data_IF_210448523744
#
_entry.id   IF_210448523744
#
_cell.length_a   1.000
_cell.length_b   1.000
_cell.length_c   1.000
_cell.angle_alpha   90.00
_cell.angle_beta   90.00
_cell.angle_gamma   90.00
#
_symmetry.space_group_name_H-M   'P 1'
#
loop_
_entity.id
_entity.type
_entity.pdbx_description
1 polymer ?
#
# COMPACT_ATOMS: atom_id res chain seq x y z
N UNK A 1 -19.50 -4.40 10.69
CA UNK A 1 -19.35 -2.90 10.70
C UNK A 1 -18.30 -2.55 12.08
N UNK A 2 -16.89 -2.46 11.98
CA UNK A 2 -16.33 -2.13 12.80
C UNK A 2 -16.67 -0.63 14.28
N UNK A 3 -17.00 -0.84 15.29
CA UNK A 3 -17.12 0.09 16.14
C UNK A 3 -16.73 1.24 15.91
N UNK A 4 -16.86 2.78 16.18
CA UNK A 4 -16.73 4.07 15.91
C UNK A 4 -14.99 3.90 17.41
N UNK A 5 -13.78 4.08 16.69
CA UNK A 5 -13.04 3.87 18.07
C UNK A 5 -13.38 5.22 19.07
N UNK A 6 -13.64 4.78 20.41
CA UNK A 6 -13.95 5.29 21.70
C UNK A 6 -12.84 6.53 22.09
N UNK A 7 -11.81 6.40 21.24
CA UNK A 7 -10.76 7.39 21.15
C UNK A 7 -11.05 8.41 20.55
N UNK A 8 -11.68 8.23 19.23
CA UNK A 8 -12.01 9.36 18.06
C UNK A 8 -13.19 10.04 19.14
N UNK A 9 -13.64 10.01 19.64
CA UNK A 9 -14.67 10.64 20.60
C UNK A 9 -14.08 11.84 21.68
N UNK A 10 -12.93 11.30 22.17
CA UNK A 10 -12.49 12.09 23.07
C UNK A 10 -11.36 13.15 21.95
N UNK A 11 -10.96 12.87 21.16
CA UNK A 11 -10.21 13.84 19.64
C UNK A 11 -11.38 14.62 19.25
N UNK A 12 -12.56 14.26 18.78
CA UNK A 12 -13.56 15.07 18.56
C UNK A 12 -14.28 16.22 18.66
N UNK A 13 -14.29 15.84 20.27
CA UNK A 13 -14.86 16.61 21.39
C UNK A 13 -14.98 18.47 20.77
N UNK A 14 -13.52 18.68 21.50
CA UNK A 14 -13.51 19.87 21.60
C UNK A 14 -14.06 20.52 19.82
N UNK A 15 -14.00 20.00 18.51
CA UNK A 15 -14.72 20.83 17.16
C UNK A 15 -16.28 20.55 17.83
N UNK A 16 -17.03 19.82 18.99
CA UNK A 16 -18.28 19.62 18.67
C UNK A 16 -18.76 20.82 19.89
N UNK A 17 -17.83 20.82 20.77
CA UNK A 17 -17.91 22.60 21.67
C UNK A 17 -17.89 23.32 21.20
N UNK A 18 -16.96 23.84 20.19
CA UNK A 18 -16.61 24.98 19.66
C UNK A 18 -18.13 25.04 18.64
N UNK A 19 -19.46 24.04 18.33
CA UNK A 19 -20.15 24.03 17.36
C UNK A 19 -19.22 23.66 15.57
N UNK A 20 -18.56 22.67 15.37
CA UNK A 20 -17.77 22.96 14.07
C UNK A 20 -18.23 21.01 13.96
N UNK A 21 -18.76 21.24 12.44
CA UNK A 21 -18.89 20.06 11.43
C UNK A 21 -17.51 19.23 11.45
N UNK A 22 -17.33 18.12 11.65
CA UNK A 22 -15.97 17.37 11.01
C UNK A 22 -15.91 15.99 11.03
N UNK A 23 -15.42 15.00 9.65
CA UNK A 23 -15.69 14.13 9.47
C UNK A 23 -14.11 13.32 9.42
N UNK A 24 -14.07 12.07 10.04
CA UNK A 24 -13.08 11.06 9.90
C UNK A 24 -13.11 10.70 8.37
N UNK A 25 -12.34 10.41 7.73
CA UNK A 25 -12.05 9.71 6.20
C UNK A 25 -10.94 9.16 6.50
N UNK A 26 -11.29 7.51 6.42
CA UNK A 26 -10.09 6.82 6.54
C UNK A 26 -8.45 7.60 7.76
N UNK A 27 -7.71 7.74 7.18
CA UNK A 27 -6.53 8.59 7.36
C UNK A 27 -6.51 10.13 7.89
N UNK A 28 -7.93 10.70 7.42
CA UNK A 28 -7.95 12.34 7.09
C UNK A 28 -9.41 12.43 8.34
N UNK A 29 -8.54 13.98 8.85
CA UNK A 29 -10.11 14.73 9.41
C UNK A 29 -10.31 15.93 8.69
N UNK A 30 -11.54 16.07 8.63
CA UNK A 30 -12.28 17.02 7.23
C UNK A 30 -13.07 17.72 8.54
N UNK A 31 -12.45 19.50 8.41
CA UNK A 31 -13.23 20.14 9.36
C UNK A 31 -14.01 21.04 7.97
N UNK A 32 -15.54 21.38 8.09
CA UNK A 32 -16.12 21.73 7.25
C UNK A 32 -17.10 22.89 7.42
N UNK A 33 -17.26 23.59 6.54
CA UNK A 33 -18.28 24.95 6.33
C UNK A 33 -17.11 25.86 6.92
N UNK A 34 -15.90 25.90 6.90
CA UNK A 34 -15.30 26.66 6.90
C UNK A 34 -15.60 28.18 5.97
N UNK A 35 -15.97 29.59 6.50
CA UNK A 35 -15.94 30.21 5.88
C UNK A 35 -14.95 31.46 5.15
N UNK A 36 -14.65 31.58 3.89
CA UNK A 36 -13.67 31.85 3.17
C UNK A 36 -14.39 32.58 1.95
N UNK A 37 -13.49 34.17 1.79
CA UNK A 37 -13.55 35.18 0.72
C UNK A 37 -13.36 34.54 -0.08
N UNK A 38 -13.88 34.84 -1.47
CA UNK A 38 -13.20 34.42 -3.04
C UNK A 38 -12.33 35.70 -3.19
N UNK A 39 -11.76 35.35 -4.45
CA UNK A 39 -11.63 36.80 -4.87
C UNK A 39 -12.52 38.16 -5.79
N UNK A 40 -13.53 37.21 -5.31
CA UNK A 40 -15.01 38.45 -6.22
C UNK A 40 -15.13 39.23 -4.56
N UNK A 41 -14.60 38.67 -3.44
CA UNK A 41 -15.64 39.29 -2.01
C UNK A 41 -16.28 38.74 -1.63
N UNK A 42 -16.98 37.89 -1.99
CA UNK A 42 -18.04 36.52 -1.50
C UNK A 42 -17.54 36.05 -0.79
N UNK A 43 -18.40 35.79 0.38
CA UNK A 43 -18.55 34.49 0.86
C UNK A 43 -18.77 33.56 0.32
N UNK A 44 -18.08 32.40 0.82
CA UNK A 44 -18.00 30.96 0.51
C UNK A 44 -17.50 29.91 1.43
N UNK A 45 -18.08 28.84 1.40
CA UNK A 45 -17.56 27.28 2.40
C UNK A 45 -16.31 26.81 1.79
N UNK A 46 -15.59 26.54 2.61
CA UNK A 46 -14.55 25.22 1.99
C UNK A 46 -14.65 24.37 3.11
N UNK A 47 -13.38 23.42 3.20
CA UNK A 47 -13.07 22.36 3.98
C UNK A 47 -11.52 22.21 4.17
N UNK A 48 -11.17 22.35 5.34
CA UNK A 48 -9.90 21.78 5.84
C UNK A 48 -9.55 20.69 6.23
N UNK A 49 -8.60 20.14 5.71
CA UNK A 49 -7.97 18.68 5.83
C UNK A 49 -7.04 18.61 6.34
N UNK A 50 -6.96 17.79 7.48
CA UNK A 50 -5.78 17.24 7.90
C UNK A 50 -5.68 15.98 8.06
N UNK A 51 -4.25 15.24 7.94
CA UNK A 51 -4.23 14.27 8.51
C UNK A 51 -4.52 13.47 9.62
N UNK A 52 -4.92 12.58 9.68
CA UNK A 52 -5.33 12.07 11.46
C UNK A 52 -4.79 10.35 11.56
N UNK A 53 -3.75 10.44 12.44
CA UNK A 53 -3.20 9.05 12.66
C UNK A 53 -3.78 8.16 13.86
N UNK A 54 -4.24 7.25 13.88
CA UNK A 54 -4.94 6.43 15.34
C UNK A 54 -4.63 5.17 15.06
N UNK A 55 -5.26 5.20 16.47
CA UNK A 55 -5.16 3.02 16.97
C UNK A 55 -6.87 3.02 17.55
N UNK A 56 -7.16 2.34 18.22
CA UNK A 56 -8.09 2.01 18.98
C UNK A 56 -7.30 2.64 20.14
N UNK A 57 -6.75 3.10 20.85
CA UNK A 57 -6.14 3.36 21.99
C UNK A 57 -6.03 4.59 21.94
N UNK A 58 -5.35 5.32 20.86
CA UNK A 58 -4.62 6.33 20.90
C UNK A 58 -5.09 7.28 19.18
N UNK A 59 -5.01 9.06 19.27
CA UNK A 59 -4.49 9.65 18.61
C UNK A 59 -3.48 10.29 18.59
N UNK A 60 -2.61 9.86 17.31
CA UNK A 60 -0.79 10.54 17.04
C UNK A 60 -1.48 12.13 17.29
N UNK A 61 -0.57 12.61 17.74
CA UNK A 61 -0.86 14.47 17.34
C UNK A 61 -0.09 14.67 15.97
N UNK A 62 -0.21 16.01 15.39
CA UNK A 62 -0.32 16.11 13.83
C UNK A 62 1.33 16.19 13.80
N UNK A 63 2.14 15.90 12.49
CA UNK A 63 3.14 15.36 12.42
C UNK A 63 3.88 16.88 11.69
N UNK A 64 3.34 17.09 11.26
CA UNK A 64 3.26 18.32 10.47
C UNK A 64 2.68 20.11 10.77
N UNK A 65 2.30 20.92 10.26
CA UNK A 65 1.26 22.06 10.60
C UNK A 65 0.80 22.38 8.94
N UNK A 66 1.21 21.71 8.60
CA UNK A 66 0.63 21.88 6.85
C UNK A 66 -0.93 21.15 6.34
N UNK A 67 -1.77 21.65 5.76
CA UNK A 67 -2.80 21.34 5.96
C UNK A 67 -3.69 21.27 4.23
N UNK A 68 -4.76 20.49 3.86
CA UNK A 68 -5.23 20.75 2.72
C UNK A 68 -5.97 21.70 2.70
N UNK A 69 -6.88 22.24 2.02
CA UNK A 69 -7.91 23.20 1.73
C UNK A 69 -9.02 22.79 0.98
N UNK A 70 -9.90 22.46 0.33
CA UNK A 70 -11.29 22.00 -0.51
C UNK A 70 -12.49 23.10 -0.89
N UNK A 71 -12.49 24.13 -1.54
CA UNK A 71 -12.98 25.65 -1.97
C UNK A 71 -12.48 26.49 -2.36
N UNK A 72 -12.79 27.82 -2.72
CA UNK A 72 -11.89 29.06 -2.97
C UNK A 72 -10.83 28.67 -2.37
N UNK A 73 -9.39 29.66 -3.41
CA UNK A 73 -8.56 30.10 -3.13
C UNK A 73 -8.87 31.19 -1.77
N UNK A 74 -8.69 31.33 -0.07
CA UNK A 74 -8.45 32.02 0.55
C UNK A 74 -8.05 33.44 0.17
N UNK A 75 -9.23 34.81 0.72
CA UNK A 75 -8.57 35.85 -0.01
C UNK A 75 -8.77 37.03 1.29
N UNK A 76 -8.12 37.80 1.38
CA UNK A 76 -8.22 38.82 2.27
C UNK A 76 -9.91 39.59 2.03
N UNK A 77 -10.64 40.13 3.39
CA UNK A 77 -11.76 40.81 2.72
C UNK A 77 -11.80 41.89 1.89
N UNK A 78 -10.47 42.54 1.42
CA UNK A 78 -10.45 43.49 0.15
C UNK A 78 -9.93 42.25 -1.27
N UNK A 79 -10.61 41.07 -1.81
CA UNK A 79 -10.92 40.27 -2.58
C UNK A 79 -9.01 40.37 -3.20
N UNK A 80 -7.85 40.81 -2.29
CA UNK A 80 -6.26 39.63 -2.70
C UNK A 80 -6.20 38.62 -1.97
N UNK A 81 -5.85 38.03 -2.73
CA UNK A 81 -5.04 36.41 -2.22
C UNK A 81 -4.41 36.46 -0.99
N UNK A 82 -5.04 35.09 0.01
CA UNK A 82 -3.61 35.37 1.17
C UNK A 82 -2.85 34.11 0.18
N UNK A 83 -1.53 34.79 -0.37
CA UNK A 83 -0.45 33.63 -0.98
C UNK A 83 0.02 33.19 0.03
N UNK A 84 0.46 34.05 1.45
CA UNK A 84 1.29 33.35 2.73
C UNK A 84 1.07 31.77 2.95
N UNK A 85 -0.53 31.40 2.37
CA UNK A 85 -0.93 29.76 3.08
C UNK A 85 -0.70 29.10 1.62
N UNK A 86 -0.54 29.47 0.81
CA UNK A 86 0.04 28.54 -0.74
C UNK A 86 1.22 27.93 -0.22
N UNK A 87 1.33 26.58 -0.09
CA UNK A 87 2.57 25.70 -0.77
C UNK A 87 1.96 25.29 -2.26
N UNK A 88 1.30 24.53 -2.46
CA UNK A 88 1.44 23.86 -3.99
C UNK A 88 -0.54 23.84 -4.09
N UNK A 89 -0.86 22.90 -5.13
CA UNK A 89 -1.96 23.28 -6.00
C UNK A 89 -2.08 21.49 -5.78
N UNK A 90 -3.48 20.99 -5.45
CA UNK A 90 -3.30 19.24 -5.43
C UNK A 90 -4.03 18.69 -6.96
N UNK A 91 -2.72 17.61 -7.57
CA UNK A 91 -3.14 17.41 -8.31
C UNK A 91 -4.55 16.96 -8.51
N UNK A 92 -5.12 16.74 -9.23
CA UNK A 92 -6.75 15.66 -9.25
C UNK A 92 -7.39 16.33 -8.67
N UNK A 93 -7.26 17.21 -7.51
CA UNK A 93 -8.31 17.59 -6.95
C UNK A 93 -8.58 16.97 -5.52
N UNK A 94 -8.31 15.56 -5.35
CA UNK A 94 -8.31 14.55 -4.26
C UNK A 94 -7.13 13.57 -3.85
N UNK A 95 -7.02 13.66 -2.11
CA UNK A 95 -6.22 13.23 -1.41
C UNK A 95 -5.95 12.43 -1.00
N UNK A 96 -6.99 11.38 -0.70
CA UNK A 96 -7.37 10.03 -0.68
C UNK A 96 -9.13 9.98 -1.21
N UNK A 97 -9.78 8.55 -1.33
CA UNK A 97 -10.31 8.38 -1.47
C UNK A 97 -11.96 8.59 -0.89
N UNK A 98 -12.71 9.85 -1.28
CA UNK A 98 -13.77 10.85 -0.60
C UNK A 98 -13.45 12.34 0.44
N UNK A 99 -12.33 12.23 -0.08
CA UNK A 99 -11.01 13.20 0.62
C UNK A 99 -10.78 14.59 -0.29
N UNK A 100 -11.50 15.52 -0.68
CA UNK A 100 -11.35 16.63 -1.60
C UNK A 100 -10.15 17.29 -1.54
N UNK A 101 -9.75 17.60 -2.21
CA UNK A 101 -8.56 19.46 -1.86
C UNK A 101 -8.18 19.93 -2.90
N UNK A 102 -8.22 20.92 -2.78
CA UNK A 102 -7.98 21.95 -4.07
C UNK A 102 -6.43 22.31 -4.19
N UNK A 103 -5.85 22.63 -3.19
CA UNK A 103 -4.91 23.32 -2.08
C UNK A 103 -4.62 22.53 -1.04
N UNK A 104 -2.84 23.09 -0.84
CA UNK A 104 -2.08 22.61 -0.40
C UNK A 104 -1.32 23.54 0.35
N UNK A 105 -1.67 23.67 1.92
CA UNK A 105 -0.92 24.84 2.66
C UNK A 105 0.10 24.41 3.59
N UNK A 106 0.85 25.99 3.67
CA UNK A 106 1.49 25.89 4.71
C UNK A 106 2.30 27.43 5.33
N UNK A 107 1.21 27.09 6.50
CA UNK A 107 1.19 28.37 7.13
C UNK A 107 1.62 27.93 8.58
N UNK A 108 2.59 28.65 9.25
CA UNK A 108 2.73 28.15 11.54
C UNK A 108 3.16 29.90 11.20
N UNK A 109 3.49 29.61 13.23
CA UNK A 109 3.60 30.89 13.41
C UNK A 109 5.34 30.86 13.73
N UNK A 110 6.11 32.09 13.87
CA UNK A 110 7.25 31.67 14.68
C UNK A 110 7.82 30.92 16.20
N UNK A 111 8.99 30.75 15.72
CA UNK A 111 8.88 29.54 16.70
C UNK A 111 8.17 28.12 16.61
N UNK A 112 7.48 27.95 16.11
CA UNK A 112 6.06 26.79 15.97
C UNK A 112 7.24 25.43 16.17
N UNK A 113 6.94 24.59 17.21
CA UNK A 113 7.38 22.93 17.58
C UNK A 113 6.53 22.38 17.51
N UNK A 114 4.73 22.75 17.05
CA UNK A 114 4.52 20.97 16.88
C UNK A 114 2.40 21.79 17.10
N UNK A 115 2.29 20.91 16.86
CA UNK A 115 0.30 21.36 17.53
C UNK A 115 0.09 19.70 18.63
N UNK A 116 -0.41 20.80 19.76
CA UNK A 116 -0.80 19.54 20.57
C UNK A 116 -1.74 18.61 20.11
N UNK A 117 -2.83 19.29 19.54
CA UNK A 117 -3.96 18.75 19.02
C UNK A 117 -4.30 18.94 17.63
N UNK A 118 -5.01 17.95 17.00
CA UNK A 118 -5.18 18.28 15.43
C UNK A 118 -6.68 19.50 15.66
N UNK A 119 -7.17 20.08 16.83
CA UNK A 119 -8.27 21.00 16.72
C UNK A 119 -7.29 22.29 16.89
N UNK A 120 -6.07 22.09 17.27
CA UNK A 120 -5.11 23.05 17.73
C UNK A 120 -4.67 23.63 16.04
N UNK A 121 -4.07 22.50 15.27
CA UNK A 121 -4.11 22.93 13.86
C UNK A 121 -4.67 23.26 12.89
N UNK A 122 -5.97 22.54 12.71
CA UNK A 122 -6.98 23.06 12.19
C UNK A 122 -7.83 24.50 12.27
N UNK A 123 -7.71 24.96 13.92
CA UNK A 123 -8.30 26.33 14.51
C UNK A 123 -6.97 27.08 13.94
N UNK A 124 -6.24 26.66 13.96
CA UNK A 124 -4.83 27.80 13.19
C UNK A 124 -5.02 28.36 11.77
N UNK A 125 -5.44 27.37 11.16
CA UNK A 125 -6.13 27.63 9.44
C UNK A 125 -7.06 28.78 9.87
N UNK A 126 -8.19 27.50 10.29
CA UNK A 126 -9.91 28.54 10.45
C UNK A 126 -9.84 29.83 10.72
N UNK A 127 -8.90 30.37 11.63
CA UNK A 127 -8.83 31.92 12.32
C UNK A 127 -8.62 32.10 11.05
N UNK A 128 -7.08 32.40 10.37
CA UNK A 128 -6.43 33.21 9.69
C UNK A 128 -7.29 33.24 8.68
N UNK A 129 -8.24 32.39 7.91
CA UNK A 129 -8.93 32.47 7.00
C UNK A 129 -10.58 33.06 7.12
N UNK A 130 -10.89 32.33 8.40
CA UNK A 130 -12.37 33.08 8.78
C UNK A 130 -12.69 34.23 9.57
N UNK A 131 -11.96 34.64 10.15
CA UNK A 131 -11.18 36.05 10.88
C UNK A 131 -11.62 37.50 8.95
N UNK A 132 -10.72 36.86 7.71
CA UNK A 132 -11.21 37.72 6.88
C UNK A 132 -12.99 37.92 6.84
N UNK A 133 -13.45 36.65 6.66
CA UNK A 133 -14.81 36.59 6.52
C UNK A 133 -15.38 37.39 7.22
N UNK A 134 -15.14 37.37 8.94
CA UNK A 134 -16.03 38.32 9.63
C UNK A 134 -15.87 39.42 9.17
N UNK A 135 -14.95 40.13 8.67
CA UNK A 135 -14.79 41.50 8.19
C UNK A 135 -15.88 41.90 7.27
N UNK A 136 -16.26 40.83 6.21
CA UNK A 136 -17.51 41.24 5.61
C UNK A 136 -18.89 41.01 6.22
N UNK A 137 -19.08 39.84 6.94
CA UNK A 137 -19.93 39.28 7.89
C UNK A 137 -20.04 38.86 9.06
N UNK A 138 -20.01 39.79 10.28
CA UNK A 138 -19.31 39.49 11.22
C UNK A 138 -20.71 38.21 12.20
N UNK A 139 -21.40 37.39 11.52
CA UNK A 139 -21.83 36.60 12.03
C UNK A 139 -22.18 35.42 10.64
N UNK A 140 -20.66 35.83 9.73
CA UNK A 140 -20.77 34.22 9.07
C UNK A 140 -20.52 33.04 9.72
N UNK A 141 -20.19 33.39 11.00
CA UNK A 141 -19.32 31.94 12.10
C UNK A 141 -20.89 31.78 13.13
N UNK A 142 -22.48 32.11 12.75
CA UNK A 142 -23.02 31.67 13.56
C UNK A 142 -24.27 31.62 13.19
N UNK A 143 -24.06 29.91 13.72
CA UNK A 143 -25.36 28.80 13.72
C UNK A 143 -24.97 28.11 12.05
N UNK A 144 -23.96 27.00 11.93
CA UNK A 144 -23.86 26.70 11.34
C UNK A 144 -24.65 25.33 12.10
N UNK A 145 -25.48 25.07 13.12
CA UNK A 145 -26.11 23.88 13.41
C UNK A 145 -25.39 23.58 14.76
N UNK A 146 -25.79 22.59 15.49
CA UNK A 146 -25.39 21.61 16.70
C UNK A 146 -23.89 21.46 16.07
N UNK A 147 -22.48 21.04 16.48
CA UNK A 147 -21.36 20.57 16.47
C UNK A 147 -21.40 19.07 15.94
N UNK A 148 -20.68 18.81 14.82
CA UNK A 148 -21.55 16.97 14.71
C UNK A 148 -20.16 16.51 14.24
N UNK A 149 -19.89 15.18 14.41
CA UNK A 149 -18.80 14.49 14.23
C UNK A 149 -19.72 12.78 12.90
N UNK A 150 -19.11 12.59 12.01
CA UNK A 150 -19.14 11.70 11.14
C UNK A 150 -17.45 11.05 11.45
N UNK A 151 -18.03 9.73 11.63
CA UNK A 151 -16.62 8.72 10.94
C UNK A 151 -17.03 7.85 10.50
N UNK A 152 -16.37 8.03 8.87
CA UNK A 152 -17.23 7.19 8.01
C UNK A 152 -16.59 5.82 7.61
N UNK A 153 -17.48 4.52 7.82
CA UNK A 153 -16.72 3.65 7.73
C UNK A 153 -15.91 2.84 6.46
N UNK A 154 -14.34 1.95 7.33
CA UNK A 154 -13.37 2.26 7.04
C UNK A 154 -13.65 0.71 5.81
N UNK A 155 -13.50 1.22 4.53
CA UNK A 155 -13.34 0.16 3.03
C UNK A 155 -12.03 -0.51 2.82
N UNK A 156 -11.01 0.06 3.30
CA UNK A 156 -9.92 -0.62 3.17
C UNK A 156 -10.01 -1.97 4.10
N UNK A 157 -8.59 -2.76 3.94
CA UNK A 157 -8.38 -4.41 4.42
C UNK A 157 -8.19 -3.83 5.47
N UNK A 158 -7.44 -2.90 6.12
CA UNK A 158 -6.49 -2.78 7.18
C UNK A 158 -7.47 -2.63 8.65
N UNK A 159 -6.50 -2.97 9.99
CA UNK A 159 -7.29 -3.15 11.08
C UNK A 159 -7.11 -1.64 11.52
N UNK A 160 -5.68 -0.60 11.61
CA UNK A 160 -5.46 0.49 11.39
C UNK A 160 -5.32 1.15 10.38
N UNK A 161 -5.61 2.51 10.47
CA UNK A 161 -5.59 3.21 9.01
C UNK A 161 -3.84 3.03 8.59
N UNK A 162 -3.76 3.22 7.28
CA UNK A 162 -2.63 3.25 6.47
C UNK A 162 -1.63 4.67 6.65
N UNK A 163 -1.05 4.97 7.99
CA UNK A 163 -0.11 6.38 7.87
C UNK A 163 0.73 6.41 7.65
N UNK A 164 1.14 5.37 6.55
CA UNK A 164 2.60 5.91 5.96
C UNK A 164 1.98 6.63 4.49
N UNK A 165 1.46 5.96 3.83
CA UNK A 165 0.37 6.66 2.47
C UNK A 165 0.39 7.77 3.04
N UNK A 166 -0.44 8.47 4.18
CA UNK A 166 -1.15 9.34 4.43
C UNK A 166 0.13 10.54 5.07
N UNK A 167 0.66 10.52 5.50
CA UNK A 167 2.06 10.94 6.13
C UNK A 167 2.71 11.21 4.89
N UNK A 168 2.82 10.21 3.87
CA UNK A 168 3.70 10.87 2.33
C UNK A 168 2.98 11.17 1.19
N UNK A 169 1.72 11.45 1.96
CA UNK A 169 0.61 12.31 0.97
C UNK A 169 0.73 11.41 -0.56
N UNK A 170 0.98 10.44 -0.39
CA UNK A 170 0.67 9.50 -1.80
C UNK A 170 -0.22 8.30 -1.43
N UNK A 171 -1.31 8.46 -0.59
CA UNK A 171 -2.27 7.69 -1.15
C UNK A 171 -3.26 7.23 -1.99
N UNK A 172 -3.51 7.97 -2.73
CA UNK A 172 -4.23 8.30 -4.03
C UNK A 172 -3.61 7.04 -5.16
N UNK A 173 -2.09 7.01 -4.84
CA UNK A 173 -1.31 5.97 -5.49
C UNK A 173 -1.11 4.69 -4.93
N UNK A 174 -1.25 4.21 -3.53
CA UNK A 174 -1.50 3.66 -2.88
C UNK A 174 -2.87 2.58 -3.08
N UNK A 175 -3.88 3.59 -3.50
CA UNK A 175 -5.43 3.15 -3.96
C UNK A 175 -5.22 2.34 -5.16
N UNK A 176 -4.32 2.57 -5.82
CA UNK A 176 -4.00 2.19 -7.43
C UNK A 176 -4.22 0.35 -7.08
N UNK A 177 -3.43 -0.38 -6.15
CA UNK A 177 -3.80 -1.57 -5.65
C UNK A 177 -4.80 -2.37 -5.05
N UNK A 178 -5.45 -1.11 -4.60
CA UNK A 178 -7.05 -1.56 -3.73
C UNK A 178 -8.03 -2.56 -4.63
N UNK A 179 -8.94 -2.84 -3.92
CA UNK A 179 -9.48 -4.00 -4.71
C UNK A 179 -9.13 -5.37 -5.72
N UNK A 180 -7.75 -5.16 -5.96
CA UNK A 180 -7.12 -6.33 -6.65
C UNK A 180 -7.78 -7.79 -5.64
N UNK A 181 -7.71 -8.75 -6.18
CA UNK A 181 -7.45 -10.45 -5.55
C UNK A 181 -6.39 -10.86 -6.28
N UNK A 182 -5.28 -11.01 -5.19
CA UNK A 182 -4.30 -11.38 -5.60
C UNK A 182 -4.05 -13.54 -5.45
N UNK A 183 -3.23 -14.13 -5.77
CA UNK A 183 -2.69 -15.00 -5.31
C UNK A 183 -1.08 -15.55 -4.95
N UNK A 184 -1.03 -15.77 -4.34
CA UNK A 184 0.38 -16.43 -4.23
C UNK A 184 0.55 -17.72 -3.92
N UNK A 185 1.41 -18.74 -4.95
CA UNK A 185 1.43 -20.57 -4.70
C UNK A 185 2.59 -20.79 -4.61
N UNK A 186 2.63 -21.47 -3.28
CA UNK A 186 4.26 -21.45 -2.69
C UNK A 186 4.41 -20.23 -1.59
N UNK A 187 4.12 -20.79 -0.41
CA UNK A 187 4.86 -20.21 0.87
C UNK A 187 6.36 -20.88 1.27
N UNK A 188 7.01 -21.26 0.36
CA UNK A 188 8.65 -21.19 0.81
C UNK A 188 9.18 -19.78 1.20
N UNK A 189 10.27 -19.77 1.11
CA UNK A 189 11.18 -18.65 1.29
C UNK A 189 10.52 -17.50 0.74
N UNK A 190 10.71 -17.32 -0.39
CA UNK A 190 10.36 -16.27 -1.85
C UNK A 190 9.04 -15.98 -1.19
N UNK A 191 7.85 -16.60 -1.63
CA UNK A 191 6.56 -16.59 -1.43
C UNK A 191 6.25 -16.19 -0.12
N UNK A 192 6.68 -16.29 0.95
CA UNK A 192 6.39 -15.69 2.41
C UNK A 192 6.90 -14.25 2.40
N UNK A 193 7.88 -14.16 1.97
CA UNK A 193 8.11 -12.51 1.78
C UNK A 193 7.44 -12.08 0.67
N UNK A 194 7.22 -12.47 -0.21
CA UNK A 194 6.23 -11.70 -1.30
C UNK A 194 4.63 -11.38 -0.06
N UNK A 195 4.24 -12.32 0.41
CA UNK A 195 3.15 -12.09 1.35
C UNK A 195 3.40 -10.42 2.57
N UNK A 196 4.54 -11.21 2.90
CA UNK A 196 5.03 -9.75 3.95
C UNK A 196 5.07 -8.68 3.50
N UNK A 197 5.69 -8.04 1.99
CA UNK A 197 5.41 -7.05 1.30
C UNK A 197 3.94 -6.94 1.11
N UNK A 198 2.90 -7.38 0.35
CA UNK A 198 1.54 -7.84 -0.41
C UNK A 198 0.46 -7.38 0.84
N UNK A 199 0.95 -8.27 1.92
CA UNK A 199 0.40 -7.88 3.24
C UNK A 199 0.13 -6.55 3.61
N UNK A 200 0.91 -5.41 3.04
CA UNK A 200 1.45 -3.90 3.41
C UNK A 200 0.37 -2.90 2.45
N UNK A 201 -0.31 -3.36 1.55
CA UNK A 201 -1.43 -2.69 0.50
C UNK A 201 -2.40 -2.90 0.91
N UNK A 202 -3.43 -2.12 -0.07
CA UNK A 202 -4.60 -2.17 0.33
C UNK A 202 -5.24 -3.60 -0.79
N UNK A 203 -4.48 -4.16 -1.44
CA UNK A 203 -4.96 -5.69 -1.46
C UNK A 203 -6.35 -6.12 -1.13
N UNK A 204 -7.64 -6.68 -1.68
CA UNK A 204 -8.73 -6.46 -1.18
C UNK A 204 -8.73 -8.00 -0.55
N UNK A 205 -7.83 -9.16 -1.29
CA UNK A 205 -7.75 -10.71 -1.23
C UNK A 205 -6.88 -10.72 -1.54
N UNK A 206 -5.73 -11.57 -0.65
CA UNK A 206 -4.65 -12.41 -0.77
C UNK A 206 -4.90 -13.78 -0.63
N UNK A 207 -5.01 -14.49 -1.89
CA UNK A 207 -5.02 -15.77 -1.10
C UNK A 207 -3.61 -16.86 -1.44
N UNK A 208 -4.04 -17.53 -0.84
CA UNK A 208 -2.16 -18.24 -0.12
C UNK A 208 -2.87 -20.10 -0.26
N UNK A 209 -1.73 -20.17 -1.39
CA UNK A 209 -1.65 -21.73 -1.83
C UNK A 209 -0.46 -22.44 -1.60
N UNK A 210 -0.24 -23.04 -0.66
CA UNK A 210 0.47 -24.22 -0.25
C UNK A 210 0.07 -25.06 0.75
N UNK A 211 0.39 -26.41 0.53
CA UNK A 211 0.22 -27.71 0.92
C UNK A 211 1.17 -28.58 1.99
N UNK A 212 2.62 -27.31 2.50
CA UNK A 212 3.04 -28.32 3.27
C UNK A 212 2.79 -27.62 4.79
N UNK A 213 3.53 -27.95 5.23
CA UNK A 213 4.11 -27.65 7.24
C UNK A 213 4.89 -26.91 7.20
N UNK A 214 4.68 -25.64 8.28
CA UNK A 214 5.51 -24.85 8.65
C UNK A 214 6.60 -25.74 9.50
N UNK A 215 7.41 -25.31 9.17
CA UNK A 215 9.08 -26.60 9.63
C UNK A 215 10.24 -25.85 10.38
N UNK A 216 11.16 -26.59 10.97
CA UNK A 216 12.32 -25.37 11.77
C UNK A 216 13.14 -24.88 10.57
N UNK A 217 13.47 -25.64 9.90
CA UNK A 217 14.29 -25.45 8.96
C UNK A 217 13.31 -24.03 7.88
N UNK A 218 12.38 -23.80 8.17
CA UNK A 218 11.61 -22.79 7.32
C UNK A 218 11.90 -21.35 8.01
N UNK A 219 11.86 -21.48 9.65
CA UNK A 219 12.05 -20.11 9.92
C UNK A 219 13.27 -19.27 10.28
N UNK A 220 14.19 -19.61 9.46
CA UNK A 220 15.80 -19.34 8.89
C UNK A 220 15.59 -18.89 7.26
N UNK A 221 14.89 -18.99 6.59
CA UNK A 221 14.19 -18.24 5.58
C UNK A 221 13.23 -17.40 5.11
N UNK A 222 11.93 -17.48 6.42
CA UNK A 222 10.70 -16.90 6.38
C UNK A 222 11.18 -15.54 7.00
N UNK A 223 9.69 -14.35 6.75
CA UNK A 223 9.93 -13.31 7.54
C UNK A 223 9.55 -13.46 8.85
N UNK A 224 9.73 -12.54 9.77
CA UNK A 224 9.33 -12.51 10.94
C UNK A 224 10.21 -14.06 12.30
N UNK A 225 10.56 -13.60 13.45
CA UNK A 225 10.56 -15.14 14.44
C UNK A 225 9.63 -15.37 14.32
N UNK A 226 9.77 -17.29 14.55
CA UNK A 226 9.50 -18.16 14.35
C UNK A 226 8.60 -18.97 16.29
N UNK A 227 8.08 -18.88 16.85
CA UNK A 227 7.94 -19.48 18.24
C UNK A 227 8.08 -20.72 17.84
N UNK A 228 8.24 -21.75 19.18
CA UNK A 228 8.13 -23.10 19.15
C UNK A 228 6.37 -23.91 18.86
N UNK A 229 5.51 -22.76 19.14
CA UNK A 229 3.80 -23.18 19.01
C UNK A 229 3.82 -22.69 17.45
N UNK A 230 4.74 -22.83 16.79
CA UNK A 230 4.36 -22.35 15.09
C UNK A 230 4.86 -23.54 14.22
N UNK A 231 5.27 -24.37 14.87
CA UNK A 231 6.12 -25.73 14.14
C UNK A 231 4.70 -26.75 14.27
N UNK A 232 4.76 -27.09 13.03
CA UNK A 232 3.20 -27.97 12.89
C UNK A 232 2.49 -27.79 11.88
N UNK A 233 1.58 -26.77 12.59
CA UNK A 233 0.95 -25.82 11.47
C UNK A 233 1.03 -25.84 9.96
N UNK A 234 0.15 -25.90 9.13
CA UNK A 234 0.17 -25.75 7.86
C UNK A 234 0.95 -24.15 7.23
N UNK A 235 1.32 -24.53 6.24
CA UNK A 235 2.46 -22.94 5.78
C UNK A 235 0.86 -21.68 5.67
N UNK A 236 0.73 -21.95 5.19
CA UNK A 236 -1.05 -20.61 5.02
C UNK A 236 -1.44 -20.68 6.03
N UNK A 237 -1.47 -21.30 7.41
CA UNK A 237 -2.19 -21.04 8.37
C UNK A 237 -1.49 -20.33 9.23
N UNK A 238 0.10 -20.51 9.26
CA UNK A 238 0.83 -19.95 10.31
C UNK A 238 1.26 -18.54 9.63
N UNK A 239 0.97 -17.89 8.26
CA UNK A 239 1.20 -17.00 7.95
C UNK A 239 0.34 -16.23 7.86
N UNK A 240 -0.97 -16.78 7.54
CA UNK A 240 -2.19 -15.69 7.72
C UNK A 240 -2.37 -15.10 9.42
N UNK A 241 -1.90 -16.73 10.41
CA UNK A 241 -2.10 -15.73 11.80
C UNK A 241 -1.12 -14.89 11.83
N UNK A 242 0.25 -14.38 11.18
CA UNK A 242 1.45 -13.72 11.25
C UNK A 242 0.76 -12.17 10.92
N UNK A 243 -0.05 -11.86 9.54
CA UNK A 243 -0.55 -10.71 9.16
C UNK A 243 -2.06 -10.57 9.66
N UNK A 244 -2.53 -11.16 10.33
CA UNK A 244 -4.39 -11.36 10.96
C UNK A 244 -4.29 -10.02 11.94
N UNK A 245 -3.35 -9.83 12.55
CA UNK A 245 -3.31 -8.38 13.58
C UNK A 245 -3.38 -7.08 13.15
N UNK A 246 -2.78 -6.96 11.49
CA UNK A 246 -2.59 -6.09 10.62
C UNK A 246 -3.97 -5.31 10.08
N UNK A 247 -4.36 -6.66 9.19
CA UNK A 247 -5.38 -6.44 8.16
C UNK A 247 -6.79 -7.96 7.91
N UNK A 248 -7.82 -7.46 7.36
CA UNK A 248 -8.42 -9.03 6.98
C UNK A 248 -8.49 -9.27 5.35
N UNK A 249 -8.93 -10.46 5.05
CA UNK A 249 -8.87 -10.80 3.96
C UNK A 249 -7.67 -11.38 3.20
N UNK A 250 -7.11 -12.09 4.14
CA UNK A 250 -5.97 -13.51 3.99
C UNK A 250 -7.04 -14.34 3.88
N UNK A 251 -7.12 -15.35 2.75
CA UNK A 251 -7.49 -16.53 2.43
C UNK A 251 -6.75 -17.76 2.55
N UNK A 252 -7.01 -18.77 3.00
CA UNK A 252 -6.00 -20.03 3.55
C UNK A 252 -6.44 -20.62 2.66
N UNK A 253 -5.46 -21.65 1.45
CA UNK A 253 -5.74 -22.83 0.34
C UNK A 253 -4.39 -23.98 1.04
N UNK A 254 -4.88 -24.40 2.09
CA UNK A 254 -3.99 -25.63 2.08
C UNK A 254 -3.78 -26.83 1.90
N UNK A 255 -3.35 -26.50 -0.07
CA UNK A 255 -3.55 -27.70 -0.69
C UNK A 255 -2.50 -27.11 -1.64
N UNK A 256 -1.45 -28.05 -2.30
CA UNK A 256 -1.27 -28.22 -3.98
C UNK A 256 -1.62 -27.27 -4.81
N UNK A 257 -1.44 -26.92 -5.96
CA UNK A 257 -2.11 -26.34 -7.13
C UNK A 257 -1.68 -28.04 -7.82
N UNK A 258 -2.89 -28.26 -8.42
CA UNK A 258 -2.89 -29.37 -9.61
C UNK A 258 -3.97 -29.11 -10.65
N UNK A 259 -3.01 -30.03 -11.41
CA UNK A 259 -4.52 -30.03 -12.87
C UNK A 259 -6.33 -30.28 -12.24
N UNK A 260 -6.49 -30.39 -10.94
CA UNK A 260 -7.84 -30.59 -10.79
C UNK A 260 -8.30 -29.22 -9.80
N UNK A 261 -7.82 -28.08 -9.45
CA UNK A 261 -7.96 -27.27 -8.93
C UNK A 261 -6.43 -26.04 -9.49
N UNK A 262 -5.62 -26.23 -10.43
CA UNK A 262 -5.33 -24.85 -11.36
C UNK A 262 -6.24 -23.89 -11.44
N UNK A 263 -7.39 -24.37 -12.49
CA UNK A 263 -8.74 -23.51 -12.70
C UNK A 263 -8.85 -22.34 -11.72
N UNK A 264 -8.83 -22.35 -10.29
CA UNK A 264 -8.93 -21.08 -9.32
C UNK A 264 -8.27 -20.08 -9.33
N UNK A 265 -7.45 -20.24 -10.41
CA UNK A 265 -6.39 -18.86 -10.48
C UNK A 265 -6.57 -17.90 -11.80
N UNK A 266 -7.95 -18.78 -12.38
CA UNK A 266 -8.22 -18.11 -13.57
C UNK A 266 -9.17 -16.50 -13.00
N UNK A 267 -9.72 -16.31 -11.21
CA UNK A 267 -10.25 -15.28 -11.32
C UNK A 267 -9.72 -14.59 -10.26
N UNK A 268 -8.17 -14.16 -10.57
CA UNK A 268 -7.48 -13.71 -9.91
C UNK A 268 -7.10 -12.09 -10.17
N UNK A 269 -6.85 -11.27 -10.22
CA UNK A 269 -6.38 -10.02 -11.20
C UNK A 269 -4.81 -10.04 -11.30
N UNK A 270 -4.37 -10.98 -10.22
CA UNK A 270 -2.36 -11.44 -10.41
C UNK A 270 -2.04 -12.34 -9.38
N UNK A 271 -1.45 -12.95 -10.48
CA UNK A 271 -0.90 -14.24 -9.31
C UNK A 271 0.90 -14.22 -9.24
N UNK A 272 1.07 -14.57 -8.01
CA UNK A 272 3.04 -14.89 -7.73
C UNK A 272 3.00 -16.15 -7.60
N UNK A 273 4.03 -16.75 -8.59
CA UNK A 273 4.27 -18.07 -8.94
C UNK A 273 5.77 -18.39 -8.27
N UNK A 274 5.92 -18.68 -6.74
CA UNK A 274 6.64 -18.93 -6.08
C UNK A 274 7.29 -20.57 -5.82
N UNK A 275 6.89 -21.30 -7.21
CA UNK A 275 7.30 -22.79 -6.72
C UNK A 275 8.53 -23.10 -6.82
N UNK A 276 8.89 -24.12 -6.44
CA UNK A 276 10.16 -24.45 -6.63
C UNK A 276 10.84 -26.00 -7.72
N UNK A 277 9.26 -26.78 -8.14
CA UNK A 277 9.15 -28.03 -9.11
C UNK A 277 8.98 -27.45 -9.88
N UNK A 278 9.80 -27.92 -10.91
CA UNK A 278 9.33 -27.43 -12.73
C UNK A 278 7.97 -27.95 -13.23
N UNK A 279 7.62 -29.17 -12.77
CA UNK A 279 6.41 -29.74 -13.48
C UNK A 279 4.98 -28.36 -13.13
N UNK A 280 5.16 -28.50 -11.35
CA UNK A 280 4.20 -27.74 -10.91
C UNK A 280 4.42 -26.05 -11.68
N UNK A 281 5.67 -25.79 -12.01
CA UNK A 281 5.76 -24.39 -12.15
C UNK A 281 5.01 -24.24 -13.56
N UNK A 282 5.21 -25.68 -14.42
CA UNK A 282 4.53 -25.80 -16.21
C UNK A 282 3.13 -25.55 -16.32
N UNK A 283 2.35 -26.32 -15.15
CA UNK A 283 1.13 -26.47 -15.19
C UNK A 283 0.28 -25.17 -14.88
N UNK A 284 0.89 -24.43 -13.67
CA UNK A 284 0.56 -23.03 -13.11
C UNK A 284 0.16 -22.29 -14.02
N UNK A 285 1.77 -21.77 -14.99
CA UNK A 285 1.92 -20.78 -15.56
C UNK A 285 1.29 -20.82 -17.19
N UNK A 286 1.46 -22.16 -18.08
CA UNK A 286 1.02 -22.41 -18.77
C UNK A 286 -0.78 -22.23 -19.03
N UNK A 287 -1.49 -22.44 -17.40
CA UNK A 287 -2.87 -22.43 -17.23
C UNK A 287 -3.29 -20.70 -17.35
N UNK A 288 -2.23 -20.09 -16.51
CA UNK A 288 -1.97 -18.58 -16.76
C UNK A 288 -2.37 -17.49 -17.67
N UNK A 289 -1.29 -18.47 -18.27
CA UNK A 289 -1.08 -17.69 -19.96
C UNK A 289 -2.41 -18.07 -20.87
N UNK A 290 -2.64 -18.90 -20.59
CA UNK A 290 -3.98 -19.67 -21.56
C UNK A 290 -5.24 -18.54 -20.84
N UNK A 291 -5.37 -18.26 -19.92
CA UNK A 291 -5.81 -17.62 -18.79
C UNK A 291 -6.33 -16.24 -19.12
N UNK A 292 -4.95 -15.55 -19.94
CA UNK A 292 -4.76 -14.22 -19.79
C UNK A 292 -4.74 -13.27 -18.63
N UNK A 293 -4.12 -14.34 -17.35
CA UNK A 293 -3.98 -13.96 -15.92
C UNK A 293 -2.65 -13.29 -15.97
N UNK A 294 -2.28 -11.91 -15.52
CA UNK A 294 -0.85 -11.72 -15.61
C UNK A 294 -0.22 -12.13 -14.22
N UNK A 295 0.93 -12.59 -14.65
CA UNK A 295 1.82 -13.39 -13.43
C UNK A 295 3.14 -13.08 -13.38
N UNK A 296 3.96 -13.12 -12.01
CA UNK A 296 5.81 -13.26 -11.97
C UNK A 296 5.80 -14.55 -11.42
N UNK A 297 6.73 -15.18 -11.96
CA UNK A 297 7.67 -16.41 -11.61
C UNK A 297 8.72 -15.86 -10.84
N UNK A 298 8.83 -16.45 -9.69
CA UNK A 298 10.12 -16.06 -8.87
C UNK A 298 10.96 -17.51 -9.03
N UNK A 299 12.33 -16.99 -9.01
CA UNK A 299 13.15 -18.49 -9.59
C UNK A 299 14.29 -18.09 -8.90
N UNK A 300 15.19 -18.59 -7.66
CA UNK A 300 16.26 -18.98 -7.01
C UNK A 300 17.22 -20.46 -7.34
N UNK A 301 18.48 -19.97 -7.83
CA UNK A 301 19.62 -20.82 -8.26
C UNK A 301 20.73 -20.42 -7.57
N UNK A 302 21.00 -21.12 -6.23
CA UNK A 302 22.35 -20.77 -5.22
C UNK A 302 22.86 -22.65 -5.25
N UNK A 303 24.43 -21.82 -5.50
CA UNK A 303 25.51 -23.04 -5.17
C UNK A 303 26.80 -23.16 -4.54
N UNK A 304 26.95 -24.02 -3.58
CA UNK A 304 28.22 -23.66 -2.82
C UNK A 304 29.61 -23.85 -3.71
N UNK A 305 30.48 -22.96 -3.23
CA UNK A 305 31.62 -23.00 -4.35
C UNK A 305 32.53 -24.18 -3.87
N UNK A 306 33.25 -24.51 -4.20
CA UNK A 306 34.68 -24.89 -3.96
C UNK A 306 35.61 -24.31 -2.67
N UNK A 307 35.81 -23.32 -2.59
CA UNK A 307 35.80 -22.52 -1.72
C UNK A 307 35.20 -22.27 -0.48
N UNK A 308 33.87 -22.69 -0.71
CA UNK A 308 32.97 -22.86 0.36
C UNK A 308 32.08 -21.55 0.74
N UNK A 309 31.86 -20.56 -0.57
CA UNK A 309 31.18 -19.43 -0.85
C UNK A 309 29.77 -19.67 -1.55
N UNK A 310 29.03 -18.96 -0.98
CA UNK A 310 27.44 -19.33 -1.67
C UNK A 310 27.41 -18.23 -2.70
N UNK A 311 27.12 -18.85 -4.40
CA UNK A 311 26.96 -18.17 -5.15
C UNK A 311 25.69 -17.89 -6.18
N UNK A 312 25.30 -17.09 -6.80
CA UNK A 312 24.15 -17.90 -7.06
C UNK A 312 22.94 -16.40 -7.93
N UNK A 313 21.72 -16.78 -8.24
CA UNK A 313 20.85 -15.41 -8.89
C UNK A 313 19.41 -15.44 -8.54
N UNK A 314 18.74 -14.22 -8.19
CA UNK A 314 17.36 -14.38 -8.38
C UNK A 314 17.14 -13.72 -9.59
N UNK A 315 15.68 -14.48 -9.90
CA UNK A 315 15.22 -14.57 -11.01
C UNK A 315 13.90 -14.11 -10.72
N UNK A 316 13.29 -12.51 -11.69
CA UNK A 316 11.98 -12.81 -11.79
C UNK A 316 11.52 -12.22 -13.46
N UNK A 317 10.31 -13.28 -13.76
CA UNK A 317 9.80 -13.11 -15.36
C UNK A 317 8.28 -12.76 -15.26
N UNK A 318 7.72 -11.97 -15.77
CA UNK A 318 6.56 -11.10 -15.86
C UNK A 318 6.41 -12.16 -17.26
N UNK A 319 4.78 -12.42 -16.81
CA UNK A 319 4.04 -12.73 -18.33
C UNK A 319 2.74 -11.92 -18.07
N UNK A 320 2.48 -11.24 -19.26
CA UNK A 320 0.50 -10.45 -19.17
C UNK A 320 0.71 -10.94 -20.14
N UNK A 321 -1.08 -10.74 -20.40
CA UNK A 321 -1.70 -10.76 -21.86
C UNK A 321 -0.87 -10.29 -23.38
N UNK A 322 0.16 -9.21 -23.05
CA UNK A 322 0.69 -8.61 -23.96
C UNK A 322 1.83 -9.50 -24.25
N UNK A 323 2.20 -9.70 -23.22
CA UNK A 323 3.81 -10.64 -23.68
C UNK A 323 4.05 -11.74 -22.75
N UNK A 324 3.50 -13.14 -23.02
CA UNK A 324 4.20 -13.81 -22.43
C UNK A 324 4.54 -15.03 -23.34
N UNK A 325 4.80 -14.90 -24.50
CA UNK A 325 5.55 -15.59 -25.58
C UNK A 325 7.05 -16.37 -25.34
N UNK A 326 7.84 -15.29 -24.61
CA UNK A 326 9.37 -15.54 -23.92
C UNK A 326 9.33 -16.28 -22.81
N UNK A 327 7.92 -16.39 -21.94
CA UNK A 327 8.25 -17.19 -20.47
C UNK A 327 8.52 -18.59 -20.48
N UNK A 328 8.65 -19.20 -21.47
CA UNK A 328 9.05 -20.49 -20.91
C UNK A 328 10.64 -20.54 -21.94
N UNK A 329 11.07 -19.89 -22.08
CA UNK A 329 12.39 -19.38 -22.78
C UNK A 329 13.39 -18.87 -21.17
N UNK A 330 12.56 -18.23 -20.43
CA UNK A 330 13.66 -18.18 -19.23
C UNK A 330 12.94 -18.79 -17.65
N UNK A 331 11.99 -19.42 -18.14
CA UNK A 331 11.72 -20.56 -16.63
C UNK A 331 11.81 -21.97 -16.88
N UNK A 332 12.60 -22.43 -15.96
CA UNK A 332 12.87 -23.94 -16.00
C UNK A 332 11.61 -24.90 -15.44
N UNK A 333 10.85 -25.57 -16.57
CA UNK A 333 9.91 -25.85 -16.58
C UNK A 333 10.09 -27.58 -16.76
N UNK A 334 11.51 -28.23 -16.92
CA UNK A 334 11.67 -29.71 -16.58
C UNK A 334 11.87 -30.01 -15.32
N UNK A 335 11.46 -31.81 -14.93
CA UNK A 335 12.39 -32.05 -13.94
C UNK A 335 13.87 -32.10 -13.82
N UNK A 336 14.42 -31.77 -12.74
CA UNK A 336 15.47 -31.86 -12.54
C UNK A 336 16.28 -32.86 -13.00
N UNK A 337 17.02 -33.21 -14.55
CA UNK A 337 17.54 -34.36 -15.03
C UNK A 337 18.87 -34.14 -14.71
N UNK A 338 19.00 -35.01 -13.32
CA UNK A 338 20.42 -34.97 -12.58
C UNK A 338 20.65 -35.73 -11.30
N UNK A 339 21.85 -36.82 -10.65
CA UNK A 339 21.42 -37.42 -9.67
C UNK A 339 21.22 -36.29 -8.11
N UNK A 340 20.29 -36.37 -8.05
CA UNK A 340 19.52 -36.18 -6.68
C UNK A 340 20.56 -36.02 -5.49
N UNK A 341 21.92 -36.83 -5.47
CA UNK A 341 22.53 -36.18 -4.91
C UNK A 341 23.67 -35.73 -4.34
N UNK A 342 23.53 -34.56 -5.19
CA UNK A 342 24.49 -33.16 -4.85
C UNK A 342 23.55 -31.98 -5.53
N UNK A 343 22.04 -32.12 -5.60
CA UNK A 343 21.59 -30.51 -5.99
C UNK A 343 21.14 -30.04 -4.18
N UNK A 344 21.82 -29.01 -4.12
CA UNK A 344 22.14 -28.34 -2.58
C UNK A 344 20.84 -27.31 -3.00
N UNK A 345 19.56 -27.61 -2.66
CA UNK A 345 18.30 -26.57 -2.34
C UNK A 345 19.37 -25.61 -1.13
N UNK A 346 20.06 -24.53 -1.48
CA UNK A 346 20.17 -23.77 -0.75
C UNK A 346 19.76 -22.11 -0.51
N UNK A 347 18.71 -22.18 0.37
CA UNK A 347 17.61 -21.17 0.67
C UNK A 347 18.40 -20.39 1.80
N UNK A 348 18.76 -19.08 1.35
CA UNK A 348 19.12 -17.66 2.48
C UNK A 348 17.78 -16.84 2.58
N UNK A 349 17.76 -16.62 3.79
CA UNK A 349 16.73 -15.56 3.88
C UNK A 349 16.57 -13.91 3.59
N UNK A 350 17.96 -13.73 3.12
CA UNK A 350 18.49 -12.19 2.31
C UNK A 350 18.06 -12.48 1.00
N UNK A 351 18.23 -13.63 0.26
CA UNK A 351 18.03 -14.11 -1.40
C UNK A 351 16.96 -14.53 -1.61
N UNK A 352 16.01 -15.09 -0.48
CA UNK A 352 14.76 -14.84 -0.76
C UNK A 352 13.76 -13.89 -0.57
N UNK A 353 14.18 -12.65 0.36
CA UNK A 353 13.91 -11.50 0.44
C UNK A 353 14.12 -10.44 -0.81
N UNK A 354 15.18 -10.54 -1.16
CA UNK A 354 15.70 -10.08 -2.62
C UNK A 354 14.74 -10.48 -3.90
N UNK A 355 14.68 -11.58 -4.06
CA UNK A 355 13.99 -12.28 -4.97
C UNK A 355 12.43 -11.21 -4.95
N UNK A 356 11.57 -11.68 -3.73
CA UNK A 356 10.60 -11.41 -3.24
C UNK A 356 10.41 -9.70 -3.68
N UNK A 357 11.10 -9.40 -3.30
CA UNK A 357 10.85 -7.69 -3.29
C UNK A 357 11.20 -7.49 -4.70
N UNK A 358 12.33 -7.60 -5.54
CA UNK A 358 12.24 -7.84 -7.25
C UNK A 358 10.75 -7.95 -7.81
N UNK A 359 10.19 -9.12 -7.14
CA UNK A 359 8.67 -9.59 -7.95
C UNK A 359 7.80 -8.46 -7.49
N UNK A 360 7.53 -8.20 -5.88
CA UNK A 360 6.91 -7.07 -5.92
C UNK A 360 7.02 -5.93 -6.64
N UNK A 361 7.89 -5.13 -7.01
CA UNK A 361 8.36 -4.26 -7.44
C UNK A 361 7.86 -4.14 -8.71
N UNK A 362 7.98 -4.92 -9.40
CA UNK A 362 7.63 -5.15 -10.88
C UNK A 362 5.65 -5.10 -10.86
N UNK A 363 5.32 -6.13 -9.81
CA UNK A 363 4.15 -6.02 -9.76
C UNK A 363 3.25 -4.46 -9.37
N UNK A 364 3.99 -3.84 -8.36
CA UNK A 364 3.42 -2.67 -8.07
C UNK A 364 3.72 -1.54 -9.71
N UNK A 365 4.98 -1.84 -9.98
CA UNK A 365 5.28 -1.30 -11.55
C UNK A 365 3.89 -1.59 -12.64
N UNK A 366 3.85 -2.53 -12.60
CA UNK A 366 2.51 -2.97 -13.66
C UNK A 366 0.86 -2.41 -13.41
N UNK A 367 0.76 -2.35 -11.80
CA UNK A 367 -0.57 -1.66 -11.05
C UNK A 367 -0.12 -0.29 -11.40
N UNK A 368 1.26 0.43 -11.57
CA UNK A 368 1.50 2.06 -11.82
C UNK A 368 1.52 2.16 -10.50
N UNK A 369 1.79 1.92 -9.45
CA UNK A 369 2.29 2.11 -7.76
C UNK A 369 3.65 2.86 -7.99
N UNK A 370 4.74 2.42 -8.66
CA UNK A 370 5.85 2.73 -8.93
C UNK A 370 5.92 3.17 -10.32
N UNK A 371 6.93 3.94 -10.42
CA UNK A 371 6.80 4.65 -12.48
C UNK A 371 7.71 4.15 -12.71
N UNK A 372 7.49 3.36 -14.09
CA UNK A 372 8.08 2.50 -14.61
C UNK A 372 8.59 2.92 -16.37
N UNK A 373 10.05 2.83 -16.52
CA UNK A 373 10.34 3.79 -18.02
C UNK A 373 10.40 2.51 -18.79
N UNK A 374 10.62 1.55 -18.61
CA UNK A 374 10.77 0.35 -19.53
C UNK A 374 9.67 -0.70 -19.17
N UNK A 375 9.21 -1.48 -20.04
CA UNK A 375 8.15 -2.26 -19.92
C UNK A 375 9.06 -3.57 -19.75
N UNK A 376 9.13 -3.74 -18.79
CA UNK A 376 10.55 -5.13 -18.45
C UNK A 376 10.03 -6.22 -18.52
N UNK A 377 10.34 -6.93 -18.82
CA UNK A 377 9.68 -8.76 -19.05
C UNK A 377 10.23 -10.01 -17.76
N UNK A 378 11.50 -9.82 -17.72
CA UNK A 378 12.32 -10.57 -17.01
C UNK A 378 13.37 -9.85 -16.50
N UNK A 379 14.18 -10.20 -15.53
CA UNK A 379 15.14 -9.27 -14.51
C UNK A 379 15.96 -10.96 -13.89
N UNK A 380 17.51 -10.72 -13.70
CA UNK A 380 18.08 -11.25 -13.08
C UNK A 380 18.92 -10.86 -12.51
N UNK A 381 19.39 -10.97 -10.90
CA UNK A 381 20.37 -10.12 -9.77
C UNK A 381 21.55 -11.68 -9.98
N UNK A 382 22.23 -11.20 -10.01
CA UNK A 382 23.34 -12.20 -9.79
C UNK A 382 24.36 -11.82 -8.33
N UNK A 383 24.31 -12.81 -7.64
CA UNK A 383 24.44 -11.83 -6.01
C UNK A 383 26.08 -12.06 -6.00
N UNK A 384 26.83 -12.50 -6.58
CA UNK A 384 28.70 -12.52 -6.79
C UNK A 384 28.87 -11.22 -7.55
N UNK A 385 28.35 -10.53 -8.23
CA UNK A 385 28.67 -9.52 -8.90
C UNK A 385 27.96 -8.46 -8.49
N UNK A 386 26.85 -8.56 -7.26
CA UNK A 386 25.93 -7.45 -7.28
C UNK A 386 25.04 -6.47 -8.61
N UNK A 387 25.21 -7.24 -9.69
CA UNK A 387 25.00 -7.18 -10.63
C UNK A 387 23.00 -7.30 -11.17
N UNK A 388 22.95 -6.61 -11.78
CA UNK A 388 21.44 -6.30 -12.47
C UNK A 388 21.11 -6.54 -14.38
N UNK A 389 20.76 -7.80 -14.67
CA UNK A 389 20.68 -7.48 -15.76
C UNK A 389 18.89 -7.25 -16.07
N UNK A 390 18.50 -6.62 -16.91
CA UNK A 390 17.14 -6.96 -17.62
C UNK A 390 16.72 -6.84 -19.06
N UNK A 391 15.86 -8.19 -19.44
CA UNK A 391 15.75 -7.93 -20.68
C UNK A 391 14.21 -8.15 -21.24
N UNK A 392 13.49 -7.94 -22.59
CA UNK A 392 12.49 -8.87 -23.04
C UNK A 392 11.89 -7.21 -22.96
N UNK A 393 12.23 -5.74 -22.94
CA UNK A 393 11.65 -4.77 -23.38
C UNK A 393 11.18 -3.99 -23.93
N UNK A 394 9.96 -3.22 -23.86
CA UNK A 394 8.80 -2.69 -25.15
C UNK A 394 9.06 -0.94 -24.97
N UNK A 395 9.30 -0.35 -25.93
CA UNK A 395 9.20 0.58 -25.66
C UNK A 395 7.94 1.56 -25.14
N UNK A 396 8.04 2.30 -23.97
CA UNK A 396 7.19 2.86 -23.35
C UNK A 396 6.68 4.62 -23.84
N UNK A 397 5.82 5.27 -23.92
CA UNK A 397 5.67 6.32 -23.89
C UNK A 397 6.15 6.72 -22.35
N UNK A 398 7.14 7.96 -22.88
CA UNK A 398 7.65 8.24 -21.59
C UNK A 398 6.85 9.28 -20.55
N UNK A 399 6.82 9.18 -19.56
CA UNK A 399 6.33 9.64 -18.29
C UNK A 399 7.76 10.37 -17.95
N UNK A 400 8.25 11.47 -18.36
CA UNK A 400 8.61 12.76 -17.83
C UNK A 400 8.09 13.40 -16.75
#
# INVERSE_FOLDING_TARGET
>A
MSAKPAVLDSALAPFLAAGLRVTVQGAHLLLHDVPVVDNQRQLRLGTLVATLVYTDSQVTPPATHQAWFDGPFPCFANGSMMEQLRHTDVAGGIVAPGVPATFFFSNKDDGWTGYATHFDQLMHYWRIITDQARVIDPNCTRALGPGSSLVAPRTDPFRYPDACSARGNFVMVSERLANLRIAIVGLGGTGSYVLDQVAKTPVREIHLFDGDIFEVHNAFRAPAAASESDFGKTKVAHFSALYEPMRTGIIEHPAYVTEVNVGLLGQFDFVFVCVDKGPARRLICSHLIDQGVPFIDCGMDMSLSTAQQIFGTCRVTIATPAKSKHFFDRAPTMEDAGDALYEQNIQIADANALNAILAVMRWKQHFGFYAMNWDWHHLEFAISAMALARAERSEGTDAN
#
